data_IF_137911100657
#
_entry.id   IF_137911100657
#
_cell.length_a   1.000
_cell.length_b   1.000
_cell.length_c   1.000
_cell.angle_alpha   90.00
_cell.angle_beta   90.00
_cell.angle_gamma   90.00
#
_symmetry.space_group_name_H-M   'P 1'
#
loop_
_entity.id
_entity.type
_entity.pdbx_description
1 polymer ?
#
# COMPACT_ATOMS: atom_id res chain seq x y z
N UNK A 1 -12.80 -0.28 11.66
CA UNK A 1 -11.79 -0.13 11.29
C UNK A 1 -11.70 0.30 9.77
N UNK A 2 -10.90 1.19 8.75
CA UNK A 2 -10.80 0.90 7.57
C UNK A 2 -9.29 1.00 7.43
N UNK A 3 -8.69 0.09 6.58
CA UNK A 3 -7.49 -0.12 5.72
C UNK A 3 -7.69 -0.35 4.56
N UNK A 4 -6.02 -0.18 4.07
CA UNK A 4 -5.66 -0.41 2.39
C UNK A 4 -5.42 -1.46 2.51
N UNK A 5 -5.95 -2.48 1.33
CA UNK A 5 -4.76 -3.74 1.28
C UNK A 5 -4.53 -3.59 -0.55
N UNK A 6 -2.89 -4.13 -0.53
CA UNK A 6 -2.53 -3.74 -2.07
C UNK A 6 -2.08 -5.26 -2.38
N UNK A 7 -2.85 -5.58 -3.78
CA UNK A 7 -1.94 -6.94 -4.30
C UNK A 7 -1.42 -6.24 -5.87
N UNK A 8 0.28 -7.38 -5.75
CA UNK A 8 0.64 -7.18 -6.91
C UNK A 8 0.29 -8.51 -7.92
N UNK A 9 -0.01 -8.38 -9.25
CA UNK A 9 -0.83 -9.84 -9.80
C UNK A 9 0.02 -9.36 -11.26
N UNK A 10 0.56 -10.42 -11.47
CA UNK A 10 1.37 -10.90 -13.03
C UNK A 10 0.31 -12.38 -13.93
N UNK A 11 -0.15 -11.20 -14.94
CA UNK A 11 -0.44 -12.69 -16.05
C UNK A 11 0.69 -13.44 -16.35
N UNK A 12 0.04 -15.09 -16.11
CA UNK A 12 0.07 -16.23 -16.83
C UNK A 12 1.77 -16.26 -17.25
N UNK A 13 2.89 -16.65 -16.16
CA UNK A 13 4.34 -16.74 -16.61
C UNK A 13 5.25 -16.60 -16.46
N UNK A 14 5.00 -14.85 -16.85
CA UNK A 14 6.12 -14.16 -16.63
C UNK A 14 6.61 -13.38 -14.74
N UNK A 15 7.83 -12.82 -14.98
CA UNK A 15 8.65 -12.86 -13.93
C UNK A 15 8.61 -11.58 -13.15
N UNK A 16 7.05 -10.91 -13.76
CA UNK A 16 6.63 -9.38 -13.40
C UNK A 16 5.70 -9.16 -13.42
N UNK A 17 5.30 -7.91 -12.58
CA UNK A 17 3.89 -7.61 -12.08
C UNK A 17 3.23 -6.87 -12.90
N UNK A 18 2.50 -7.13 -14.02
CA UNK A 18 1.47 -6.07 -14.96
C UNK A 18 0.45 -5.45 -14.22
N UNK A 19 -0.51 -6.15 -12.92
CA UNK A 19 -1.26 -5.39 -12.73
C UNK A 19 -1.43 -5.38 -10.67
N UNK A 20 -1.36 -3.85 -10.22
CA UNK A 20 -1.50 -3.78 -8.96
C UNK A 20 -3.15 -3.47 -8.63
N UNK A 21 -3.66 -4.24 -7.71
CA UNK A 21 -4.59 -3.85 -7.14
C UNK A 21 -4.37 -3.05 -5.62
N UNK A 22 -5.22 -1.68 -5.70
CA UNK A 22 -5.58 -1.41 -4.02
C UNK A 22 -7.32 -1.56 -3.90
N UNK A 23 -7.21 -2.30 -2.80
CA UNK A 23 -8.59 -2.35 -2.48
C UNK A 23 -9.09 -1.62 -0.89
N UNK A 24 -9.86 -0.73 -0.86
CA UNK A 24 -9.97 -0.13 0.50
C UNK A 24 -11.26 -0.57 0.74
N UNK A 25 -10.59 -1.05 2.14
CA UNK A 25 -12.15 -2.10 2.90
C UNK A 25 -12.37 -0.94 4.57
N UNK A 26 -13.80 -1.45 4.92
CA UNK A 26 -14.38 -1.18 5.79
C UNK A 26 -14.54 -1.96 7.12
N UNK A 27 -13.99 -2.52 7.93
CA UNK A 27 -14.18 -3.33 9.19
C UNK A 27 -15.68 -2.96 9.86
N UNK A 28 -16.58 -3.88 9.80
CA UNK A 28 -17.62 -3.06 11.03
C UNK A 28 -17.18 -3.71 12.55
N UNK A 29 -18.18 -3.23 13.34
CA UNK A 29 -17.47 -4.03 15.18
C UNK A 29 -18.12 -5.63 15.13
N UNK A 30 -19.13 -6.15 13.91
CA UNK A 30 -19.21 -7.17 13.73
C UNK A 30 -18.05 -8.19 13.34
N UNK A 31 -16.67 -7.43 12.40
CA UNK A 31 -15.74 -7.94 11.79
C UNK A 31 -15.86 -8.46 10.77
N UNK A 32 -16.68 -7.78 10.47
CA UNK A 32 -17.03 -8.24 8.50
C UNK A 32 -16.12 -7.15 8.17
N UNK A 33 -15.43 -7.70 7.17
CA UNK A 33 -14.82 -6.35 5.78
C UNK A 33 -15.60 -6.33 4.97
N UNK A 34 -15.73 -5.09 4.64
CA UNK A 34 -16.57 -4.30 3.15
C UNK A 34 -15.87 -3.70 2.68
N UNK A 35 -15.75 -4.05 0.99
CA UNK A 35 -14.64 -3.43 0.44
C UNK A 35 -15.42 -2.36 -0.12
N UNK A 36 -15.39 -1.06 0.17
CA UNK A 36 -15.58 0.21 -0.07
C UNK A 36 -15.46 0.95 -1.39
N UNK A 37 -13.98 0.58 -1.89
CA UNK A 37 -13.22 1.11 -2.98
C UNK A 37 -12.28 0.41 -3.58
N UNK A 38 -12.31 0.40 -4.77
CA UNK A 38 -10.98 -0.52 -5.49
C UNK A 38 -10.55 0.38 -6.52
N UNK A 39 -9.34 0.17 -6.71
CA UNK A 39 -8.48 1.04 -7.39
C UNK A 39 -7.27 0.11 -8.60
N UNK A 40 -6.69 0.39 -9.79
CA UNK A 40 -6.36 -0.61 -10.34
C UNK A 40 -5.54 -0.03 -11.50
N UNK A 41 -4.07 -0.51 -11.11
CA UNK A 41 -2.87 -0.27 -12.01
C UNK A 41 -2.65 -0.87 -13.13
N UNK A 42 -2.34 -0.37 -14.33
CA UNK A 42 -1.56 -1.63 -14.88
C UNK A 42 -0.69 -1.10 -15.51
N UNK A 43 0.93 -2.10 -15.51
CA UNK A 43 2.14 -1.44 -16.28
C UNK A 43 1.71 -2.09 -17.09
N UNK A 44 1.44 -1.17 -18.35
CA UNK A 44 1.18 -1.22 -20.00
C UNK A 44 2.31 -1.45 -20.76
N UNK A 45 4.23 -1.45 -20.08
CA UNK A 45 5.17 -1.67 -21.00
C UNK A 45 5.36 -2.95 -21.60
N UNK A 46 5.00 -2.73 -22.65
CA UNK A 46 5.39 -4.09 -23.62
C UNK A 46 6.53 -4.65 -23.58
N UNK A 47 7.61 -3.83 -23.75
CA UNK A 47 9.07 -3.91 -24.05
C UNK A 47 10.21 -3.25 -22.99
N UNK A 48 10.40 -4.35 -21.95
CA UNK A 48 11.39 -3.83 -20.98
C UNK A 48 12.68 -3.06 -21.08
N UNK A 49 12.37 -1.91 -21.26
CA UNK A 49 13.14 -0.75 -20.86
C UNK A 49 12.94 -0.45 -19.74
N UNK A 50 12.23 -0.38 -18.72
CA UNK A 50 12.25 0.05 -17.47
C UNK A 50 11.90 -1.22 -16.56
N UNK A 51 13.60 -1.49 -15.94
CA UNK A 51 13.70 -2.68 -14.58
C UNK A 51 12.47 -2.56 -13.60
N UNK A 52 11.85 -1.12 -14.00
CA UNK A 52 11.07 -1.18 -12.56
C UNK A 52 9.55 -0.68 -13.47
N UNK A 53 8.82 -0.81 -14.57
CA UNK A 53 8.21 -0.18 -15.14
C UNK A 53 6.90 0.49 -14.59
N UNK A 54 6.38 1.60 -15.20
CA UNK A 54 6.12 2.54 -14.98
C UNK A 54 4.42 2.30 -14.86
N UNK A 55 3.66 2.22 -14.23
CA UNK A 55 2.09 1.93 -14.01
C UNK A 55 1.64 2.99 -14.62
N UNK A 56 1.17 3.15 -16.13
CA UNK A 56 0.99 4.46 -17.05
C UNK A 56 -1.02 4.03 -16.80
N UNK A 57 -1.72 3.08 -17.44
CA UNK A 57 -2.80 2.72 -17.08
C UNK A 57 -3.35 2.67 -15.73
N UNK A 58 -4.46 3.72 -15.21
CA UNK A 58 -4.76 3.80 -14.12
C UNK A 58 -6.29 3.76 -14.45
N UNK A 59 -7.32 3.15 -13.62
CA UNK A 59 -8.94 3.06 -13.45
C UNK A 59 -9.26 3.85 -11.94
N UNK A 60 -8.77 4.66 -11.87
CA UNK A 60 -9.36 5.89 -10.64
C UNK A 60 -10.78 6.18 -10.67
N UNK A 61 -11.15 6.30 -9.10
CA UNK A 61 -12.02 6.88 -8.79
C UNK A 61 -11.20 8.40 -7.85
N UNK A 62 -12.30 9.17 -6.98
CA UNK A 62 -11.76 9.99 -6.32
C UNK A 62 -10.84 9.75 -5.19
N UNK A 63 -9.95 9.18 -4.94
CA UNK A 63 -9.00 8.90 -4.17
C UNK A 63 -8.81 9.79 -3.11
N UNK A 64 -8.45 10.33 -2.94
CA UNK A 64 -7.58 11.43 -2.26
C UNK A 64 -9.35 12.07 -1.37
N UNK A 65 -10.52 11.67 -1.79
CA UNK A 65 -11.33 12.15 -1.10
C UNK A 65 -12.00 13.46 -0.82
N UNK A 66 -11.80 14.59 -2.19
CA UNK A 66 -12.10 15.54 -2.51
C UNK A 66 -13.25 15.79 -3.08
N UNK A 67 -13.99 15.02 -3.59
CA UNK A 67 -15.15 15.13 -4.16
C UNK A 67 -14.72 15.38 -5.83
N UNK A 68 -13.34 15.08 -6.41
CA UNK A 68 -13.45 15.54 -7.87
C UNK A 68 -12.54 14.39 -8.19
N UNK A 69 -12.58 13.59 -9.37
CA UNK A 69 -11.59 12.85 -9.90
C UNK A 69 -10.78 13.38 -11.00
N UNK A 70 -9.55 13.60 -10.44
CA UNK A 70 -8.79 14.55 -11.76
C UNK A 70 -7.58 14.15 -11.19
N UNK A 71 -6.49 14.30 -12.18
CA UNK A 71 -5.63 14.14 -12.34
C UNK A 71 -4.43 14.24 -11.02
N UNK A 72 -4.85 14.30 -10.50
CA UNK A 72 -4.26 14.84 -9.35
C UNK A 72 -4.52 13.54 -7.99
N UNK A 73 -5.65 12.58 -8.49
CA UNK A 73 -6.27 11.33 -7.58
C UNK A 73 -5.23 10.19 -8.74
N UNK A 74 -4.99 10.32 -10.29
CA UNK A 74 -4.04 9.55 -10.63
C UNK A 74 -2.61 9.55 -10.42
N UNK A 75 -2.08 10.80 -10.12
CA UNK A 75 -0.90 10.94 -9.70
C UNK A 75 -0.48 10.54 -8.83
N UNK A 76 -1.08 10.92 -7.33
CA UNK A 76 -0.82 10.62 -5.90
C UNK A 76 -0.84 9.07 -6.35
N UNK A 77 -1.51 7.84 -6.43
CA UNK A 77 -1.93 6.56 -7.04
C UNK A 77 -0.50 5.56 -7.67
N UNK A 78 -0.29 6.33 -8.82
CA UNK A 78 0.50 6.10 -9.09
C UNK A 78 2.36 6.05 -8.53
N UNK A 79 2.06 6.95 -7.79
CA UNK A 79 3.43 7.30 -7.40
C UNK A 79 3.34 6.38 -5.71
N UNK A 80 1.92 6.23 -5.13
CA UNK A 80 1.82 5.09 -4.43
C UNK A 80 1.93 3.85 -4.89
N UNK A 81 1.84 3.11 -6.24
CA UNK A 81 2.04 2.67 -6.53
C UNK A 81 3.15 1.94 -7.08
N UNK A 82 4.40 2.91 -7.50
CA UNK A 82 5.36 2.51 -8.00
C UNK A 82 6.65 2.16 -6.54
N UNK A 83 6.41 3.36 -5.86
CA UNK A 83 6.69 2.87 -4.00
C UNK A 83 6.57 1.60 -3.67
N UNK A 84 5.72 1.45 -4.01
CA UNK A 84 5.16 -0.21 -3.23
C UNK A 84 5.92 -1.27 -4.51
N UNK A 85 5.73 -0.86 -5.35
CA UNK A 85 6.95 -1.80 -6.31
C UNK A 85 8.54 -2.06 -5.81
N UNK A 86 9.00 -0.74 -5.22
CA UNK A 86 10.36 -0.92 -4.69
C UNK A 86 10.52 -1.97 -3.41
N UNK A 87 9.37 -2.43 -2.65
CA UNK A 87 9.24 -2.82 -1.53
C UNK A 87 9.82 -4.84 -2.39
N UNK A 88 9.39 -4.82 -3.48
CA UNK A 88 9.58 -6.23 -4.04
C UNK A 88 9.10 -7.39 -3.46
N UNK A 89 7.80 -7.24 -2.59
CA UNK A 89 7.11 -8.17 -2.19
C UNK A 89 5.97 -8.72 -2.99
N UNK A 90 6.53 -9.26 -3.91
CA UNK A 90 6.08 -10.52 -5.52
C UNK A 90 6.71 -11.43 -5.76
N UNK A 91 5.91 -12.39 -5.36
CA UNK A 91 6.69 -13.60 -5.94
C UNK A 91 5.43 -14.34 -6.60
N UNK A 92 5.39 -14.84 -7.65
CA UNK A 92 5.13 -15.29 -8.94
C UNK A 92 5.02 -17.03 -8.91
N UNK A 93 5.06 -17.70 -8.12
CA UNK A 93 5.23 -19.36 -7.56
C UNK A 93 4.24 -19.34 -7.78
N UNK A 94 3.55 -20.51 -8.49
CA UNK A 94 1.96 -20.86 -8.20
C UNK A 94 1.42 -21.50 -6.68
N UNK A 95 1.01 -20.80 -6.25
CA UNK A 95 -0.26 -21.25 -5.11
C UNK A 95 0.02 -19.98 -4.00
N UNK A 96 1.11 -19.21 -4.19
CA UNK A 96 1.37 -18.18 -3.30
C UNK A 96 1.40 -16.87 -3.79
N UNK A 97 0.55 -15.87 -3.10
CA UNK A 97 0.60 -14.73 -3.43
C UNK A 97 0.86 -13.95 -1.97
N UNK A 98 1.59 -12.50 -2.29
CA UNK A 98 1.69 -11.35 -1.90
C UNK A 98 0.73 -10.34 -1.18
N UNK A 99 0.53 -9.81 -0.24
CA UNK A 99 -0.33 -8.62 0.15
C UNK A 99 -0.01 -7.79 1.16
N UNK A 100 -0.02 -6.28 0.63
CA UNK A 100 0.55 -5.13 1.96
C UNK A 100 -1.23 -4.86 2.31
N UNK A 101 -1.46 -4.81 3.70
CA UNK A 101 -2.23 -4.28 4.47
C UNK A 101 -1.79 -3.24 5.49
N UNK A 102 -2.20 -1.95 4.99
CA UNK A 102 -1.78 -0.46 5.86
C UNK A 102 -2.87 -0.01 6.82
N UNK A 103 -3.02 0.01 7.93
CA UNK A 103 -3.83 0.47 8.87
C UNK A 103 -3.13 1.74 9.68
N UNK A 104 -3.97 2.54 9.53
CA UNK A 104 -4.23 3.89 10.19
C UNK A 104 -4.10 3.26 11.90
N UNK A 105 -3.48 3.66 13.05
CA UNK A 105 -3.56 3.92 14.53
C UNK A 105 -3.68 5.32 15.22
N UNK A 106 -4.59 5.39 15.90
CA UNK A 106 -4.63 6.84 16.59
C UNK A 106 -4.06 6.25 18.15
N UNK A 107 -3.20 6.64 18.62
CA UNK A 107 -2.76 5.69 20.18
C UNK A 107 -2.59 7.49 20.47
N UNK A 108 -2.91 8.55 19.97
CA UNK A 108 -2.66 9.83 20.57
C UNK A 108 -4.29 10.28 20.72
N UNK A 109 -4.82 11.23 21.67
CA UNK A 109 -6.18 11.32 22.30
C UNK A 109 -6.34 12.29 21.32
N UNK A 110 -5.60 13.68 20.15
CA UNK A 110 -5.75 14.09 19.43
C UNK A 110 -6.52 13.48 18.32
N UNK A 111 -6.57 12.39 18.01
CA UNK A 111 -7.55 11.86 16.67
C UNK A 111 -7.08 11.80 15.77
N UNK A 112 -6.02 12.51 15.45
CA UNK A 112 -4.86 12.53 14.08
C UNK A 112 -4.43 11.09 14.50
N UNK A 113 -3.81 10.73 12.68
CA UNK A 113 -3.01 9.35 13.11
C UNK A 113 -1.37 9.95 13.48
N UNK A 114 -1.11 8.45 14.36
CA UNK A 114 0.01 8.94 15.01
C UNK A 114 0.59 7.63 14.41
N UNK A 115 0.24 7.01 14.06
CA UNK A 115 0.95 5.74 13.83
C UNK A 115 0.48 5.10 12.36
N UNK A 116 1.00 3.97 11.25
CA UNK A 116 0.93 3.48 10.17
C UNK A 116 1.11 1.95 10.36
N UNK A 117 0.53 1.06 10.80
CA UNK A 117 1.26 -0.72 10.28
C UNK A 117 1.36 -0.96 9.10
N UNK A 118 2.44 -1.71 8.68
CA UNK A 118 2.62 -2.03 7.39
C UNK A 118 2.52 -3.40 7.77
N UNK A 119 1.35 -4.53 7.41
CA UNK A 119 1.70 -5.75 7.37
C UNK A 119 1.71 -6.98 5.80
N UNK A 120 2.91 -7.71 5.79
CA UNK A 120 2.96 -8.18 4.85
C UNK A 120 2.52 -9.68 4.83
N UNK A 121 1.44 -9.94 3.87
CA UNK A 121 0.54 -11.17 4.24
C UNK A 121 1.02 -12.22 2.88
N UNK A 122 1.48 -13.45 3.17
CA UNK A 122 1.37 -14.63 1.84
C UNK A 122 0.06 -15.17 2.23
N UNK A 123 -0.34 -15.33 0.97
CA UNK A 123 -1.67 -16.51 1.01
C UNK A 123 -1.68 -17.38 0.48
N UNK A 124 -2.04 -18.41 1.16
CA UNK A 124 -2.16 -19.82 0.22
C UNK A 124 -3.22 -20.02 0.40
N UNK A 125 -4.21 -20.44 -1.02
CA UNK A 125 -5.71 -20.28 -1.30
C UNK A 125 -6.27 -19.20 -0.44
N UNK A 126 -7.21 -20.31 0.73
CA UNK A 126 -7.79 -18.78 1.91
C UNK A 126 -7.24 -18.54 3.01
N UNK A 127 -5.72 -19.56 2.97
CA UNK A 127 -5.17 -19.17 4.66
C UNK A 127 -4.13 -17.75 4.22
N UNK A 128 -4.22 -16.88 5.22
CA UNK A 128 -3.30 -15.58 5.48
C UNK A 128 -2.33 -15.89 6.09
N UNK A 129 -0.99 -15.63 6.16
CA UNK A 129 -0.04 -15.81 7.31
C UNK A 129 0.76 -14.28 7.06
N UNK A 130 0.88 -13.35 8.72
CA UNK A 130 1.75 -12.90 8.59
C UNK A 130 3.38 -13.22 8.12
N UNK A 131 3.84 -12.35 7.43
CA UNK A 131 5.28 -12.82 7.17
C UNK A 131 6.34 -11.91 7.89
N UNK A 132 5.71 -10.64 7.64
CA UNK A 132 6.62 -8.97 8.20
C UNK A 132 5.50 -8.47 8.21
N UNK A 133 5.64 -7.72 9.21
CA UNK A 133 5.37 -6.44 10.12
C UNK A 133 6.21 -5.62 9.91
N UNK A 134 6.28 -4.38 9.84
CA UNK A 134 7.06 -2.78 9.72
C UNK A 134 5.91 -1.70 10.42
N UNK A 135 6.51 -0.25 11.33
CA UNK A 135 5.56 0.38 11.55
C UNK A 135 6.54 1.45 11.78
N UNK A 136 5.37 3.03 11.24
CA UNK A 136 6.03 4.18 11.58
C UNK A 136 5.06 5.15 12.68
N UNK A 137 5.57 5.72 12.89
CA UNK A 137 5.03 6.25 13.73
C UNK A 137 5.53 8.20 13.54
N UNK A 138 4.66 8.59 13.62
CA UNK A 138 4.24 10.63 13.77
C UNK A 138 4.61 10.80 14.81
N UNK A 139 5.69 11.32 15.70
CA UNK A 139 5.88 11.43 16.99
C UNK A 139 5.50 12.96 17.40
N UNK A 140 5.72 14.26 16.61
CA UNK A 140 5.58 15.57 16.61
C UNK A 140 4.43 15.90 16.04
N UNK A 141 3.02 15.13 15.65
CA UNK A 141 1.94 15.18 15.15
C UNK A 141 2.07 16.15 13.69
N UNK A 142 3.07 16.58 13.06
CA UNK A 142 3.09 17.20 11.67
C UNK A 142 2.61 16.39 10.57
N UNK A 143 2.40 15.32 10.80
CA UNK A 143 1.91 13.95 9.63
C UNK A 143 2.90 13.52 8.77
N UNK A 144 4.14 13.49 9.18
CA UNK A 144 5.33 12.58 8.95
C UNK A 144 5.83 11.86 9.75
N UNK A 145 5.89 10.90 9.32
CA UNK A 145 6.60 9.75 9.99
C UNK A 145 8.37 9.53 10.47
N UNK A 146 8.27 9.74 11.68
CA UNK A 146 9.80 10.11 12.13
C UNK A 146 10.41 8.74 12.77
N UNK A 147 9.72 7.94 13.05
CA UNK A 147 10.17 6.75 13.80
C UNK A 147 9.82 5.43 12.74
N UNK A 148 10.71 4.11 12.77
CA UNK A 148 10.37 2.97 12.04
C UNK A 148 10.92 1.85 12.52
N UNK A 149 10.12 0.57 12.38
CA UNK A 149 10.11 -0.71 13.26
C UNK A 149 10.30 -1.78 11.60
N UNK A 150 10.92 -2.32 12.06
CA UNK A 150 11.79 -3.60 11.15
C UNK A 150 11.44 -3.01 9.96
N UNK A 151 12.53 -2.43 9.49
CA UNK A 151 13.29 -1.53 8.23
C UNK A 151 14.19 -2.04 7.26
N UNK A 152 13.81 -3.51 7.45
CA UNK A 152 14.62 -4.45 5.72
C UNK A 152 13.09 -4.51 4.73
N UNK A 153 12.91 -3.42 4.74
CA UNK A 153 11.37 -3.51 4.07
C UNK A 153 11.05 -3.82 2.66
N UNK A 154 12.27 -3.68 1.89
CA UNK A 154 12.20 -4.17 0.66
C UNK A 154 13.21 -5.55 0.30
N UNK A 155 13.46 -6.17 1.73
CA UNK A 155 14.05 -7.60 1.70
C UNK A 155 15.70 -7.64 0.71
N UNK A 156 16.34 -6.91 1.00
CA UNK A 156 17.19 -6.68 0.52
C UNK A 156 18.72 -7.26 1.24
N UNK A 157 18.30 -7.85 2.82
CA UNK A 157 19.31 -8.26 3.61
C UNK A 157 19.85 -7.10 4.32
N UNK A 158 20.07 -5.83 3.86
CA UNK A 158 20.59 -4.57 4.46
C UNK A 158 19.16 -3.64 4.95
N UNK A 159 19.64 -3.16 6.09
CA UNK A 159 18.55 -2.25 6.98
C UNK A 159 19.49 -0.89 6.92
N UNK A 160 18.51 -0.20 5.92
CA UNK A 160 19.65 0.93 5.87
C UNK A 160 18.74 2.66 5.73
N UNK A 161 18.83 3.07 5.17
CA UNK A 161 17.72 4.61 4.91
C UNK A 161 17.21 4.76 3.69
N UNK A 162 17.46 3.71 3.11
CA UNK A 162 16.45 3.40 1.52
C UNK A 162 15.29 3.10 2.43
N UNK A 163 15.35 1.88 3.33
CA UNK A 163 14.09 1.22 3.86
C UNK A 163 13.03 2.67 4.79
N UNK A 164 13.88 2.95 5.34
CA UNK A 164 13.36 4.14 6.42
C UNK A 164 12.31 4.99 5.13
N UNK A 165 12.90 5.43 3.87
CA UNK A 165 12.61 6.45 2.67
C UNK A 165 11.48 5.95 1.95
N UNK A 166 11.32 4.43 2.21
CA UNK A 166 10.21 3.81 1.31
C UNK A 166 9.65 3.51 2.43
N UNK A 167 9.35 3.37 3.33
CA UNK A 167 7.98 3.34 4.68
C UNK A 167 7.50 4.86 4.45
N UNK A 168 8.38 5.82 4.51
CA UNK A 168 8.19 7.03 4.66
C UNK A 168 7.49 7.62 3.86
N UNK A 169 7.52 7.54 2.71
CA UNK A 169 6.98 7.80 1.23
C UNK A 169 5.72 7.23 0.74
N UNK A 170 5.63 5.70 1.45
CA UNK A 170 4.41 4.95 1.36
C UNK A 170 3.60 5.28 2.10
N UNK A 171 4.05 5.65 3.42
CA UNK A 171 2.76 6.29 4.47
C UNK A 171 2.45 7.11 3.87
N UNK A 172 3.51 8.48 3.50
CA UNK A 172 2.57 9.70 3.12
C UNK A 172 1.89 9.45 2.28
N UNK A 173 2.10 8.49 0.57
CA UNK A 173 0.84 8.73 -0.05
C UNK A 173 -0.26 7.98 0.42
N UNK A 174 -0.15 7.08 1.57
CA UNK A 174 -1.31 6.61 1.85
C UNK A 174 -2.28 7.35 2.68
N UNK A 175 -1.64 8.15 3.41
CA UNK A 175 -2.07 9.22 4.01
C UNK A 175 -3.09 10.42 3.51
N UNK A 176 -2.44 10.97 2.41
CA UNK A 176 -2.81 11.41 1.08
C UNK A 176 -4.52 10.95 0.19
N UNK A 177 -4.69 9.43 0.66
CA UNK A 177 -5.48 9.11 0.51
C UNK A 177 -6.70 9.48 1.26
N UNK A 178 -6.45 10.23 2.83
CA UNK A 178 -7.98 10.65 3.73
C UNK A 178 -8.66 9.48 4.03
N UNK A 179 -8.68 8.32 3.30
CA UNK A 179 -9.47 6.98 3.66
C UNK A 179 -10.08 6.88 4.97
N UNK A 180 -8.62 6.58 5.41
CA UNK A 180 -8.81 6.47 7.53
C UNK A 180 -9.48 7.72 7.67
N UNK A 181 -9.74 8.88 7.24
CA UNK A 181 -10.60 9.74 8.50
C UNK A 181 -12.22 9.85 7.62
N UNK A 182 -12.62 9.00 8.48
CA UNK A 182 -14.39 9.59 8.19
C UNK A 182 -14.79 10.44 9.06
N UNK A 183 -15.45 12.02 8.61
CA UNK A 183 -16.36 12.22 9.75
C UNK A 183 -17.69 11.86 9.29
N UNK A 184 -18.41 10.96 10.73
CA UNK A 184 -19.50 11.13 10.57
C UNK A 184 -20.52 12.54 9.87
#
# INVERSE_FOLDING_TARGET
MRYLKVFAQGRGGRDHTDKIVARFYQRDNCGADQLMHEEIAFNLDREGEYEHGLYDLHLSGDINGDGKEDFLDQRIFNSFVNVFMLLGWFDFCAGHSHCLTMHVKHYSANGKPNAIELNFIERSGEQETLVYKASAYDGDGDAVMDSFTNTDVNRSGKVDELDKALIRVLCKFFLEFKWYAHKE
#
